data_IF_233978253148
#
_entry.id   IF_233978253148
#
_cell.length_a   1.000
_cell.length_b   1.000
_cell.length_c   1.000
_cell.angle_alpha   90.00
_cell.angle_beta   90.00
_cell.angle_gamma   90.00
#
_symmetry.space_group_name_H-M   'P 1'
#
loop_
_entity.id
_entity.type
_entity.pdbx_description
1 polymer ?
#
# COMPACT_ATOMS: atom_id res chain seq x y z
N UNK A 1 -19.46 -30.46 4.72
CA UNK A 1 -18.21 -30.21 3.73
C UNK A 1 -16.89 -29.67 4.24
N UNK A 2 -15.89 -30.10 3.88
CA UNK A 2 -14.57 -29.70 4.41
C UNK A 2 -14.87 -28.22 3.44
N UNK A 3 -14.91 -27.56 4.22
CA UNK A 3 -14.20 -25.57 3.78
C UNK A 3 -12.67 -26.16 2.98
N UNK A 4 -12.25 -25.77 1.94
CA UNK A 4 -11.30 -26.20 1.65
C UNK A 4 -10.22 -25.07 2.32
N UNK A 5 -9.01 -25.52 2.95
CA UNK A 5 -8.60 -24.77 4.06
C UNK A 5 -7.76 -23.99 3.04
N UNK A 6 -7.42 -24.34 2.12
CA UNK A 6 -6.77 -23.41 0.98
C UNK A 6 -7.80 -21.91 0.84
N UNK A 7 -8.74 -22.10 0.75
CA UNK A 7 -9.79 -20.75 0.56
C UNK A 7 -10.27 -20.07 1.74
N UNK A 8 -9.93 -20.63 3.03
CA UNK A 8 -9.92 -20.38 4.46
C UNK A 8 -8.53 -19.28 4.26
N UNK A 9 -7.46 -20.23 4.29
CA UNK A 9 -6.19 -19.45 3.95
C UNK A 9 -5.89 -18.17 3.21
N UNK A 10 -6.78 -18.24 2.10
CA UNK A 10 -6.64 -16.99 1.30
C UNK A 10 -7.70 -15.52 2.20
N UNK A 11 -8.69 -16.43 2.47
CA UNK A 11 -9.46 -15.12 2.96
C UNK A 11 -8.90 -14.58 4.57
N UNK A 12 -8.21 -15.33 5.23
CA UNK A 12 -7.72 -15.03 6.15
C UNK A 12 -6.50 -13.64 6.04
N UNK A 13 -5.68 -14.10 4.82
CA UNK A 13 -4.57 -13.23 4.41
C UNK A 13 -5.17 -11.95 3.76
N UNK A 14 -6.18 -12.05 3.13
CA UNK A 14 -6.74 -11.33 2.32
C UNK A 14 -7.70 -10.40 3.56
N UNK A 15 -7.98 -10.43 4.78
CA UNK A 15 -8.88 -9.46 5.63
C UNK A 15 -7.24 -8.96 6.41
N UNK A 16 -6.24 -9.41 7.01
CA UNK A 16 -5.32 -9.04 7.16
C UNK A 16 -4.04 -8.31 6.75
N UNK A 17 -4.46 -8.46 5.55
CA UNK A 17 -3.88 -7.34 4.01
C UNK A 17 -4.57 -6.51 4.23
N UNK A 18 -6.09 -6.23 3.97
CA UNK A 18 -6.66 -5.29 3.91
C UNK A 18 -6.82 -4.16 4.89
N UNK A 19 -6.31 -5.03 6.65
CA UNK A 19 -6.49 -4.14 7.59
C UNK A 19 -5.24 -3.25 7.58
N UNK A 20 -3.92 -4.11 7.10
CA UNK A 20 -2.96 -3.62 7.21
C UNK A 20 -2.76 -1.84 6.07
N UNK A 21 -3.28 -2.24 4.90
CA UNK A 21 -3.30 -1.28 4.27
C UNK A 21 -4.57 -0.11 4.84
N UNK A 22 -5.58 -0.30 5.17
CA UNK A 22 -6.29 0.75 5.74
C UNK A 22 -5.24 1.79 7.21
N UNK A 23 -4.20 1.02 7.78
CA UNK A 23 -3.53 1.16 9.13
C UNK A 23 -2.37 2.46 8.23
N UNK A 24 -1.76 1.67 7.01
CA UNK A 24 -1.04 3.08 6.37
C UNK A 24 -1.72 3.95 5.94
N UNK A 25 -2.89 3.80 5.52
CA UNK A 25 -3.88 4.99 5.06
C UNK A 25 -3.80 6.19 5.97
N UNK A 26 -4.16 5.61 7.28
CA UNK A 26 -4.64 6.65 8.45
C UNK A 26 -2.58 6.69 8.88
N UNK A 27 -1.83 6.08 8.50
CA UNK A 27 -0.38 7.13 8.82
C UNK A 27 -0.17 8.25 7.88
N UNK A 28 -0.36 7.95 6.81
CA UNK A 28 -0.38 8.71 5.69
C UNK A 28 -1.24 10.19 5.84
N UNK A 29 -2.34 9.72 6.49
CA UNK A 29 -3.16 10.97 6.53
C UNK A 29 -2.78 11.75 8.11
N UNK A 30 -2.51 11.34 9.18
CA UNK A 30 -1.44 11.34 10.01
C UNK A 30 -0.22 12.40 10.19
N UNK A 31 0.49 11.90 9.11
CA UNK A 31 1.30 12.41 8.39
C UNK A 31 1.35 13.53 7.65
N UNK A 32 0.13 13.67 7.08
CA UNK A 32 -0.39 15.32 6.36
C UNK A 32 -1.17 16.40 6.88
N UNK A 33 -1.10 15.29 8.30
CA UNK A 33 -2.21 16.43 9.23
C UNK A 33 -0.84 17.33 10.55
N UNK A 34 0.24 16.16 10.26
CA UNK A 34 1.59 17.33 10.78
C UNK A 34 2.47 17.47 10.06
N UNK A 35 2.17 17.61 8.80
CA UNK A 35 2.81 18.55 8.20
C UNK A 35 3.36 17.92 6.90
N UNK A 36 4.08 17.02 7.32
CA UNK A 36 4.88 16.52 6.04
C UNK A 36 4.05 16.57 4.19
N UNK A 37 5.14 16.54 3.64
CA UNK A 37 4.92 16.83 2.14
C UNK A 37 4.46 16.08 1.13
N UNK A 38 3.73 16.19 -0.12
CA UNK A 38 3.50 15.17 -0.71
C UNK A 38 4.80 14.26 -1.61
N UNK A 39 6.10 14.90 -1.43
CA UNK A 39 7.30 14.97 -1.93
C UNK A 39 7.55 13.73 -1.08
N UNK A 40 7.48 13.57 0.23
CA UNK A 40 8.25 12.80 0.98
C UNK A 40 7.36 11.74 1.44
N UNK A 41 6.05 11.93 1.15
CA UNK A 41 5.14 10.82 1.03
C UNK A 41 5.42 10.07 -0.23
N UNK A 42 5.39 10.28 -1.35
CA UNK A 42 5.53 9.80 -2.38
C UNK A 42 6.84 9.10 -2.54
N UNK A 43 7.93 9.44 -1.60
CA UNK A 43 8.94 8.79 -1.53
C UNK A 43 9.17 7.60 -0.70
N UNK A 44 8.48 7.93 0.47
CA UNK A 44 8.38 6.41 1.27
C UNK A 44 7.53 5.78 1.08
N UNK A 45 6.57 5.74 0.47
CA UNK A 45 5.73 5.26 0.21
C UNK A 45 5.03 4.18 -1.44
N UNK A 46 6.06 5.25 -1.96
CA UNK A 46 6.05 4.94 -3.97
C UNK A 46 4.57 4.95 -4.27
N UNK A 47 3.38 5.76 -3.42
CA UNK A 47 2.67 6.08 -4.34
C UNK A 47 2.78 7.34 -4.92
N UNK A 48 1.69 7.15 -6.20
CA UNK A 48 1.69 8.08 -7.20
C UNK A 48 1.30 9.72 -6.38
N UNK A 49 1.09 10.98 -6.40
CA UNK A 49 0.63 11.55 -5.79
C UNK A 49 -0.59 11.77 -5.64
N UNK A 50 -1.71 11.44 -6.70
CA UNK A 50 -2.96 11.53 -6.62
C UNK A 50 -3.72 10.36 -5.61
N UNK A 51 -2.85 9.16 -5.66
CA UNK A 51 -3.50 8.64 -4.45
C UNK A 51 -3.32 9.26 -2.96
N UNK A 52 -1.86 9.85 -2.75
CA UNK A 52 -1.69 10.47 -1.67
C UNK A 52 -2.77 11.82 -1.11
N UNK A 53 -3.50 12.22 -2.08
CA UNK A 53 -4.21 13.61 -2.08
C UNK A 53 -5.95 12.89 -1.37
N UNK A 54 -6.24 11.46 -2.59
CA UNK A 54 -7.76 10.90 -1.93
C UNK A 54 -7.04 10.32 -0.70
N UNK A 55 -6.03 10.06 -0.59
CA UNK A 55 -5.95 9.70 0.76
C UNK A 55 -5.63 10.21 2.34
N UNK A 56 -5.09 11.83 1.77
CA UNK A 56 -5.33 12.37 2.50
C UNK A 56 -6.64 13.21 2.52
N UNK A 57 -7.65 13.17 1.24
CA UNK A 57 -8.85 13.64 1.46
C UNK A 57 -9.67 12.35 2.40
N UNK A 58 -9.04 11.70 3.19
CA UNK A 58 -9.92 10.51 3.74
C UNK A 58 -10.61 9.15 2.57
N UNK A 59 -9.88 9.45 1.26
CA UNK A 59 -10.18 8.11 0.42
C UNK A 59 -9.93 7.19 0.64
N UNK A 60 -9.89 6.16 0.27
CA UNK A 60 -9.51 4.92 0.48
C UNK A 60 -9.20 3.69 -0.70
N UNK A 61 -7.91 4.60 -1.95
CA UNK A 61 -8.12 3.80 -3.09
C UNK A 61 -7.90 2.73 -3.27
N UNK A 62 -7.66 1.70 -4.65
CA UNK A 62 -7.60 0.50 -4.57
C UNK A 62 -5.56 0.05 -4.68
N UNK A 63 -5.61 -0.27 -3.68
CA UNK A 63 -4.00 -0.92 -3.26
C UNK A 63 -3.36 -1.30 -4.73
N UNK A 64 -2.91 -0.50 -5.11
CA UNK A 64 -2.08 -0.54 -6.05
C UNK A 64 -0.70 0.06 -5.99
N UNK A 65 0.44 -0.39 -5.58
CA UNK A 65 1.91 0.14 -4.90
C UNK A 65 2.91 -0.04 -6.93
N UNK A 66 3.43 0.88 -7.23
CA UNK A 66 4.21 0.41 -8.33
C UNK A 66 5.10 -0.23 -8.17
N UNK A 67 4.95 -1.02 -8.85
CA UNK A 67 6.31 -2.25 -8.26
C UNK A 67 7.04 -1.66 -8.84
N UNK A 68 8.87 -2.12 -7.72
CA UNK A 68 9.78 -1.49 -8.00
C UNK A 68 10.68 -1.62 -9.20
N UNK A 69 11.15 -0.87 -9.99
CA UNK A 69 11.70 -1.03 -11.25
C UNK A 69 12.61 -2.47 -11.26
N UNK A 70 12.42 -3.30 -12.31
CA UNK A 70 13.17 -4.58 -12.65
C UNK A 70 14.59 -4.73 -12.35
N UNK A 71 14.88 -5.08 -11.26
CA UNK A 71 16.19 -5.20 -11.26
C UNK A 71 17.21 -5.67 -12.53
N UNK A 72 18.22 -4.56 -12.57
CA UNK A 72 19.18 -4.54 -13.86
C UNK A 72 19.39 -6.29 -13.83
N UNK A 73 19.88 -6.54 -15.10
CA UNK A 73 20.11 -8.15 -15.58
C UNK A 73 21.98 -8.05 -14.88
N UNK A 74 21.84 -9.25 -13.56
CA UNK A 74 23.23 -9.41 -13.40
C UNK A 74 24.30 -9.78 -14.36
N UNK A 75 25.06 -8.52 -14.87
CA UNK A 75 25.97 -8.50 -15.95
C UNK A 75 26.70 -9.93 -15.21
N UNK A 76 27.25 -11.08 -15.76
CA UNK A 76 27.83 -12.36 -15.90
C UNK A 76 29.10 -11.85 -16.07
N UNK A 77 29.73 -11.15 -15.27
CA UNK A 77 31.42 -11.11 -15.39
C UNK A 77 31.82 -11.89 -15.41
#
# INVERSE_FOLDING_TARGET
MATDATLDTIGAQTFEIAAAIIALYDLIREAKATGYSYNELEFVTKFPRGNLQVIAAGGNPRFNPEPPPPKPPKSKA
#
